data_IF_746864452411
#
_entry.id   IF_746864452411
#
_cell.length_a   1.000
_cell.length_b   1.000
_cell.length_c   1.000
_cell.angle_alpha   90.00
_cell.angle_beta   90.00
_cell.angle_gamma   90.00
#
_symmetry.space_group_name_H-M   'P 1'
#
loop_
_entity.id
_entity.type
_entity.pdbx_description
1 polymer ?
#
# COMPACT_ATOMS: atom_id res chain seq x y z
N UNK A 1 8.40 8.73 6.04
CA UNK A 1 8.75 8.32 4.99
C UNK A 1 10.39 7.90 4.98
N UNK A 2 11.69 9.09 5.23
CA UNK A 2 12.87 9.11 5.24
C UNK A 2 13.54 8.33 6.60
N UNK A 3 12.97 8.09 7.76
CA UNK A 3 13.69 7.14 8.25
C UNK A 3 13.85 5.53 8.24
N UNK A 4 12.54 4.98 7.40
CA UNK A 4 12.32 3.91 6.98
C UNK A 4 13.23 3.62 5.68
N UNK A 5 13.42 4.28 4.73
CA UNK A 5 14.46 4.36 3.92
C UNK A 5 15.77 4.47 4.19
N UNK A 6 16.07 5.10 5.60
CA UNK A 6 17.62 5.53 5.76
C UNK A 6 17.83 3.86 6.30
N UNK A 7 16.95 3.29 7.42
CA UNK A 7 17.27 1.97 8.02
C UNK A 7 16.84 0.83 6.57
N UNK A 8 16.22 1.25 6.00
CA UNK A 8 16.30 0.06 4.54
C UNK A 8 17.85 0.12 3.88
N UNK A 9 18.89 1.63 3.27
CA UNK A 9 19.59 1.60 3.11
C UNK A 9 20.74 1.09 3.71
N UNK A 10 20.46 1.60 5.64
CA UNK A 10 21.60 1.17 6.32
C UNK A 10 21.76 -0.65 6.24
N UNK A 11 20.32 -1.54 6.33
CA UNK A 11 20.43 -2.96 5.78
C UNK A 11 21.21 -3.28 4.68
N UNK A 12 21.13 -2.58 4.00
CA UNK A 12 22.07 -2.74 2.71
C UNK A 12 20.82 -3.30 1.08
N UNK A 13 19.56 -2.89 1.72
CA UNK A 13 18.01 -3.07 0.89
C UNK A 13 18.16 -1.75 -0.09
N UNK A 14 17.65 -1.73 -1.26
CA UNK A 14 17.45 -0.87 -2.37
C UNK A 14 16.18 0.03 -1.84
N UNK A 15 16.15 1.26 -1.98
CA UNK A 15 14.98 1.97 -1.66
C UNK A 15 14.76 3.13 -2.88
N UNK A 16 13.88 2.94 -3.84
CA UNK A 16 13.28 3.82 -4.37
C UNK A 16 11.66 4.61 -4.15
N UNK A 17 12.40 5.73 -4.65
CA UNK A 17 11.70 7.03 -4.40
C UNK A 17 10.64 7.61 -5.47
N UNK A 18 9.02 7.82 -5.20
CA UNK A 18 8.89 8.22 -6.40
C UNK A 18 8.02 9.47 -6.16
N UNK A 19 8.31 10.62 -6.63
CA UNK A 19 7.28 12.20 -6.30
C UNK A 19 6.98 12.96 -7.55
N UNK A 20 6.12 13.75 -7.50
CA UNK A 20 5.76 14.55 -8.19
C UNK A 20 6.38 15.78 -7.98
N UNK A 21 7.07 16.26 -9.19
CA UNK A 21 7.86 17.35 -9.82
C UNK A 21 7.29 18.43 -9.03
N UNK A 22 5.73 18.90 -8.54
CA UNK A 22 5.26 19.96 -8.02
C UNK A 22 5.44 19.65 -6.40
N UNK A 23 6.20 18.77 -5.81
CA UNK A 23 6.23 18.14 -4.56
C UNK A 23 7.80 18.69 -4.20
N UNK A 24 8.56 18.54 -5.42
CA UNK A 24 9.94 18.08 -4.81
C UNK A 24 10.68 19.39 -4.17
N UNK A 25 10.11 20.45 -4.60
CA UNK A 25 10.57 22.21 -3.43
C UNK A 25 10.10 21.83 -2.70
N UNK A 26 9.04 21.17 -1.52
CA UNK A 26 8.51 21.02 -0.47
C UNK A 26 8.76 19.82 0.42
N UNK A 27 9.24 18.39 -0.39
CA UNK A 27 9.56 17.33 0.21
C UNK A 27 11.09 17.55 -0.12
N UNK A 28 12.01 17.72 1.02
CA UNK A 28 13.50 17.80 0.75
C UNK A 28 13.91 16.23 -0.09
N UNK A 29 14.33 16.10 -1.12
CA UNK A 29 14.92 15.11 -1.95
C UNK A 29 15.34 14.26 -1.06
N UNK A 30 15.05 13.36 -0.48
CA UNK A 30 16.02 12.06 0.01
C UNK A 30 16.85 11.80 -0.78
N UNK A 31 18.66 12.27 -0.90
CA UNK A 31 19.61 12.31 -1.81
C UNK A 31 20.41 10.43 -1.15
N UNK A 32 19.51 10.12 -0.40
CA UNK A 32 20.63 8.79 0.00
C UNK A 32 19.93 7.76 -0.31
N UNK A 33 18.52 7.57 -1.32
CA UNK A 33 18.08 6.18 -1.78
C UNK A 33 18.58 5.78 -3.04
N UNK A 34 18.07 4.29 -3.22
CA UNK A 34 19.08 4.16 -4.25
C UNK A 34 18.71 5.00 -6.02
N UNK A 35 17.47 4.69 -5.96
CA UNK A 35 16.88 5.30 -6.71
C UNK A 35 15.46 6.41 -6.62
N UNK A 36 15.52 7.61 -7.52
CA UNK A 36 14.68 8.67 -7.94
C UNK A 36 13.68 8.72 -8.74
N UNK A 37 12.73 8.35 -9.12
CA UNK A 37 11.55 8.96 -9.83
C UNK A 37 11.07 10.25 -9.95
N UNK A 38 11.24 10.70 -10.77
CA UNK A 38 10.31 12.01 -10.99
C UNK A 38 9.24 11.83 -11.99
N UNK A 39 7.81 12.43 -11.28
CA UNK A 39 6.84 12.12 -12.37
C UNK A 39 5.89 13.64 -12.32
N UNK A 40 5.16 13.81 -13.78
CA UNK A 40 4.22 14.62 -13.06
C UNK A 40 3.04 14.86 -12.34
N UNK A 41 2.49 13.89 -12.43
CA UNK A 41 0.88 13.88 -11.71
C UNK A 41 1.13 13.11 -10.37
N UNK A 42 0.18 13.27 -9.70
CA UNK A 42 0.11 12.30 -8.39
C UNK A 42 -0.72 11.19 -8.69
N UNK A 43 -1.02 10.81 -10.12
CA UNK A 43 -1.74 9.88 -10.68
C UNK A 43 -0.46 8.62 -11.19
N UNK A 44 0.35 9.28 -12.04
CA UNK A 44 1.55 8.91 -12.54
C UNK A 44 2.49 8.57 -11.41
N UNK A 45 2.52 9.02 -10.39
CA UNK A 45 3.54 8.61 -8.94
C UNK A 45 2.76 6.96 -8.32
N UNK A 46 1.40 7.31 -8.14
CA UNK A 46 0.48 5.77 -7.86
C UNK A 46 0.85 5.03 -8.40
N UNK A 47 0.47 4.81 -10.01
CA UNK A 47 0.73 4.46 -10.71
C UNK A 47 2.21 3.41 -10.66
N UNK A 48 3.01 4.07 -10.92
CA UNK A 48 4.43 4.23 -10.96
C UNK A 48 4.80 3.25 -9.52
N UNK A 49 4.49 3.53 -8.38
CA UNK A 49 4.77 2.83 -7.14
C UNK A 49 3.84 1.58 -7.20
N UNK A 50 2.60 1.41 -7.61
CA UNK A 50 2.09 0.19 -7.57
C UNK A 50 2.46 -0.97 -8.49
N UNK A 51 3.67 -0.26 -9.77
CA UNK A 51 3.91 -1.23 -10.84
C UNK A 51 4.99 -2.18 -10.42
N UNK A 52 5.92 -0.74 -9.26
CA UNK A 52 7.35 -1.11 -8.70
C UNK A 52 6.78 -2.59 -7.38
N UNK A 53 6.17 -2.55 -7.11
CA UNK A 53 6.02 -3.14 -5.96
C UNK A 53 5.38 -4.22 -6.06
N UNK A 54 5.67 -5.60 -4.88
CA UNK A 54 5.34 -6.59 -5.32
C UNK A 54 3.93 -6.74 -3.80
N UNK A 55 3.93 -5.66 -2.99
CA UNK A 55 2.96 -5.35 -2.01
C UNK A 55 2.86 -4.32 -1.42
N UNK A 56 2.08 -4.15 -0.65
CA UNK A 56 1.61 -2.53 0.01
C UNK A 56 1.58 -2.78 1.34
N UNK A 57 2.46 -2.23 2.00
CA UNK A 57 1.98 -1.98 3.68
C UNK A 57 2.11 -0.73 4.01
N UNK A 58 0.88 -0.44 4.74
CA UNK A 58 0.50 1.31 5.29
C UNK A 58 0.84 0.98 6.68
N UNK A 59 1.84 2.48 7.04
CA UNK A 59 2.16 2.43 8.17
C UNK A 59 1.63 3.21 8.93
N UNK A 60 1.25 3.87 10.43
CA UNK A 60 0.36 4.81 10.90
C UNK A 60 0.48 5.96 10.11
N UNK A 61 -0.58 6.47 9.57
CA UNK A 61 -0.28 7.74 8.51
C UNK A 61 -1.51 8.45 8.71
N UNK A 62 -1.74 9.27 8.25
CA UNK A 62 -2.52 10.57 7.62
C UNK A 62 -3.69 9.99 6.92
N UNK A 63 -4.42 11.26 6.11
CA UNK A 63 -5.37 11.14 5.16
C UNK A 63 -4.65 10.80 3.68
N UNK A 64 -3.64 10.99 3.45
CA UNK A 64 -2.75 10.94 2.12
C UNK A 64 -2.53 9.00 2.37
N UNK A 65 -1.91 8.68 3.42
CA UNK A 65 -1.57 7.40 3.35
C UNK A 65 -3.08 6.28 3.57
N UNK A 66 -4.06 7.09 3.96
CA UNK A 66 -5.40 6.25 4.24
C UNK A 66 -5.95 6.06 2.74
N UNK A 67 -5.49 7.21 1.75
CA UNK A 67 -5.83 6.91 0.55
C UNK A 67 -5.62 6.38 -0.27
N UNK A 68 -3.77 6.48 -0.41
CA UNK A 68 -3.01 5.42 -0.88
C UNK A 68 -3.42 3.96 -0.47
N UNK A 69 -3.82 3.65 0.35
CA UNK A 69 -4.34 2.29 1.25
C UNK A 69 -5.71 2.04 0.37
N UNK A 70 -6.35 2.56 -0.15
CA UNK A 70 -7.93 2.64 -0.28
C UNK A 70 -8.26 2.46 -1.79
N UNK A 71 -7.14 2.97 -2.82
CA UNK A 71 -6.93 3.05 -3.98
C UNK A 71 -6.27 1.59 -4.09
N UNK A 72 -5.45 1.18 -3.79
CA UNK A 72 -4.79 0.38 -4.47
C UNK A 72 -5.26 -1.28 -3.66
N UNK A 73 -5.89 -1.19 -2.45
CA UNK A 73 -7.20 -2.41 -2.15
C UNK A 73 -8.02 -2.40 -2.84
N UNK A 74 -9.04 -1.19 -3.26
CA UNK A 74 -9.91 -0.71 -4.48
C UNK A 74 -9.53 -1.64 -5.87
N UNK A 75 -8.39 -1.37 -6.70
CA UNK A 75 -7.62 -1.95 -7.61
C UNK A 75 -7.63 -3.60 -7.36
N UNK A 76 -7.01 -3.82 -6.53
CA UNK A 76 -7.54 -5.71 -6.09
C UNK A 76 -8.14 -5.99 -6.23
N UNK A 77 -9.64 -5.41 -5.39
CA UNK A 77 -10.82 -5.67 -5.29
C UNK A 77 -11.36 -5.39 -6.88
N UNK A 78 -10.84 -4.94 -7.81
CA UNK A 78 -11.27 -4.85 -9.36
C UNK A 78 -10.36 -6.25 -10.10
N UNK A 79 -9.23 -6.04 -9.67
CA UNK A 79 -8.61 -7.61 -10.13
C UNK A 79 -7.84 -6.83 -10.99
N UNK A 80 -7.07 -5.77 -10.71
CA UNK A 80 -6.11 -5.12 -11.82
C UNK A 80 -4.75 -5.27 -10.93
N UNK A 81 -4.78 -6.12 -10.01
CA UNK A 81 -3.51 -6.24 -9.27
C UNK A 81 -4.04 -7.65 -8.33
N UNK A 82 -3.01 -8.84 -8.00
CA UNK A 82 -3.09 -9.96 -7.37
C UNK A 82 -1.87 -9.56 -5.84
N UNK A 83 -1.87 -8.70 -5.71
CA UNK A 83 -0.58 -7.90 -4.35
C UNK A 83 -1.41 -7.88 -3.21
N UNK A 84 -0.61 -8.71 -2.05
CA UNK A 84 -1.10 -8.44 -1.03
C UNK A 84 -1.28 -6.71 -0.91
N UNK A 85 -2.30 -6.53 0.25
CA UNK A 85 -2.22 -5.37 0.89
C UNK A 85 -2.16 -5.09 2.09
N UNK A 86 -1.24 -4.56 2.81
CA UNK A 86 -1.71 -4.74 4.39
C UNK A 86 -1.40 -3.03 5.70
N UNK A 87 -2.25 -3.28 7.06
CA UNK A 87 -2.18 -2.58 7.37
C UNK A 87 -1.20 -2.96 8.94
N UNK A 88 0.05 -2.36 8.96
CA UNK A 88 0.49 -2.47 9.96
C UNK A 88 0.34 -2.10 11.12
N UNK A 89 -0.61 -2.61 12.41
CA UNK A 89 -1.69 -2.00 13.15
C UNK A 89 -0.35 -1.83 14.84
N UNK A 90 0.69 -0.78 14.05
CA UNK A 90 1.49 -0.44 15.61
C UNK A 90 0.55 0.15 16.84
N UNK A 91 1.29 -0.01 17.72
CA UNK A 91 0.28 -0.07 18.94
C UNK A 91 -1.26 0.11 18.81
N UNK A 92 -2.18 -0.69 18.07
CA UNK A 92 -3.34 -0.35 17.62
C UNK A 92 -3.46 1.29 17.15
N UNK A 93 -2.92 1.28 16.90
CA UNK A 93 -3.28 2.19 15.13
C UNK A 93 -4.73 2.17 14.47
N UNK A 94 -4.25 0.91 13.72
CA UNK A 94 -5.48 0.73 13.04
C UNK A 94 -6.82 -0.19 13.03
N UNK A 95 -6.84 -0.54 14.78
CA UNK A 95 -7.74 -0.80 15.24
C UNK A 95 -9.21 -0.75 15.31
N UNK A 96 -9.59 0.66 15.94
CA UNK A 96 -10.75 1.26 15.21
C UNK A 96 -11.67 1.17 13.75
N UNK A 97 -10.17 1.58 12.83
CA UNK A 97 -10.77 1.61 11.55
C UNK A 97 -11.16 -0.12 10.82
N UNK A 98 -10.23 -1.30 11.61
CA UNK A 98 -10.29 -2.37 11.32
C UNK A 98 -11.87 -3.03 11.54
N UNK A 99 -12.39 -2.56 13.15
CA UNK A 99 -13.56 -2.76 13.77
C UNK A 99 -14.86 -1.86 12.18
N UNK A 100 -14.65 -0.92 12.04
CA UNK A 100 -15.16 -0.28 11.12
C UNK A 100 -15.19 -0.90 10.15
N UNK A 101 -14.18 -1.54 8.98
CA UNK A 101 -14.32 -2.59 7.96
C UNK A 101 -15.13 -3.50 8.00
N UNK A 102 -14.92 -4.07 9.46
CA UNK A 102 -15.37 -5.57 9.89
C UNK A 102 -17.07 -4.89 9.89
N UNK A 103 -17.65 -3.61 10.16
CA UNK A 103 -18.33 -3.26 10.39
C UNK A 103 -19.22 -3.32 9.13
N UNK A 104 -18.37 -2.85 8.22
CA UNK A 104 -19.09 -2.49 6.54
C UNK A 104 -19.23 -3.89 5.43
N UNK A 105 -18.98 -4.90 6.33
CA UNK A 105 -18.93 -6.31 6.04
C UNK A 105 -20.25 -7.04 5.87
N UNK A 106 -20.50 -6.69 7.84
CA UNK A 106 -22.29 -7.06 8.75
C UNK A 106 -22.89 -6.16 7.72
N UNK A 107 -22.97 -4.92 7.47
CA UNK A 107 -23.74 -4.43 6.92
C UNK A 107 -24.18 -4.62 5.36
N UNK A 108 -23.43 -5.54 4.90
CA UNK A 108 -23.32 -5.75 3.26
C UNK A 108 -22.75 -5.38 2.44
N UNK A 109 -21.81 -4.11 2.99
CA UNK A 109 -21.40 -2.92 1.53
C UNK A 109 -20.08 -3.30 1.66
N UNK A 110 -19.25 -4.26 2.23
CA UNK A 110 -18.12 -4.88 1.37
C UNK A 110 -18.36 -6.99 1.60
N UNK A 111 -17.74 -7.31 0.60
CA UNK A 111 -17.88 -8.81 0.39
C UNK A 111 -16.75 -9.23 1.55
N UNK A 112 -17.16 -10.48 2.09
CA UNK A 112 -15.75 -11.14 2.80
C UNK A 112 -14.58 -11.17 2.14
N UNK A 113 -14.52 -11.60 0.52
CA UNK A 113 -13.58 -11.68 0.13
C UNK A 113 -12.45 -10.86 -0.52
N UNK A 114 -13.49 -9.69 -0.20
CA UNK A 114 -12.97 -8.23 -0.43
C UNK A 114 -12.18 -8.13 0.49
N UNK A 115 -12.98 -8.57 2.01
CA UNK A 115 -12.54 -7.84 3.37
C UNK A 115 -10.85 -8.39 3.05
N UNK A 116 -10.80 -10.29 2.85
CA UNK A 116 -9.88 -10.67 3.47
C UNK A 116 -8.64 -10.54 2.11
N UNK A 117 -8.43 -9.41 1.17
CA UNK A 117 -7.25 -8.98 0.59
C UNK A 117 -6.66 -7.88 1.58
N UNK A 118 -7.03 -7.26 2.80
CA UNK A 118 -6.18 -6.54 3.54
C UNK A 118 -6.29 -7.32 4.43
N UNK A 119 -4.59 -7.50 4.84
CA UNK A 119 -4.07 -8.27 6.03
C UNK A 119 -4.32 -7.01 6.96
N UNK A 120 -4.25 -7.44 8.39
CA UNK A 120 -3.60 -7.01 9.62
C UNK A 120 -2.87 -7.29 10.98
N UNK A 121 -1.24 -6.93 10.31
CA UNK A 121 -0.77 -7.26 11.67
C UNK A 121 0.04 -6.03 12.58
N UNK A 122 0.70 -6.43 13.41
CA UNK A 122 1.31 -5.91 14.53
C UNK A 122 2.32 -5.69 15.09
N UNK A 123 3.12 -7.03 13.96
CA UNK A 123 4.50 -6.89 14.01
C UNK A 123 4.87 -7.18 12.56
N UNK A 124 6.03 -6.26 11.94
CA UNK A 124 6.58 -6.66 10.47
C UNK A 124 6.55 -7.82 10.22
N UNK A 125 7.79 -8.42 11.11
CA UNK A 125 7.91 -9.45 10.42
C UNK A 125 6.81 -10.32 10.34
N UNK A 126 5.80 -10.73 10.93
CA UNK A 126 4.27 -10.95 10.89
C UNK A 126 3.70 -10.89 9.84
N UNK A 127 3.85 -9.59 9.43
CA UNK A 127 3.11 -9.05 7.98
C UNK A 127 4.07 -9.25 7.18
N UNK A 128 5.21 -9.65 6.95
CA UNK A 128 5.97 -10.19 5.81
C UNK A 128 6.13 -11.24 5.52
N UNK A 129 5.81 -12.29 6.95
CA UNK A 129 5.39 -13.50 6.52
C UNK A 129 3.94 -13.85 6.15
N UNK A 130 3.43 -13.26 6.36
CA UNK A 130 1.95 -12.87 5.86
C UNK A 130 1.81 -12.70 4.37
N UNK A 131 2.43 -11.58 4.19
CA UNK A 131 2.97 -10.95 2.79
C UNK A 131 3.28 -12.03 1.40
N UNK A 132 4.56 -12.56 1.90
CA UNK A 132 4.97 -13.98 1.22
C UNK A 132 4.38 -14.89 1.01
N UNK A 133 3.22 -15.12 1.94
CA UNK A 133 2.59 -16.59 1.54
C UNK A 133 1.01 -16.13 1.15
N UNK A 134 1.01 -14.79 0.69
CA UNK A 134 -0.38 -14.26 0.59
C UNK A 134 -0.87 -14.97 -1.19
N UNK A 135 -2.07 -15.84 -0.98
CA UNK A 135 -2.59 -16.41 -2.43
C UNK A 135 -4.16 -14.95 -1.97
N UNK A 136 -4.02 -14.32 -3.17
CA UNK A 136 -4.80 -13.63 -3.62
C UNK A 136 -6.65 -13.97 -3.25
N UNK A 137 -7.26 -13.87 -2.97
CA UNK A 137 -8.58 -14.50 -2.51
C UNK A 137 -9.09 -14.30 -4.49
N UNK A 138 -10.28 -15.37 -4.34
CA UNK A 138 -11.01 -14.99 -5.92
C UNK A 138 -12.11 -14.00 -5.95
N UNK A 139 -11.80 -13.11 -6.82
CA UNK A 139 -12.29 -12.12 -6.93
C UNK A 139 -12.78 -12.14 -8.73
N UNK A 140 -14.03 -11.20 -8.89
CA UNK A 140 -14.49 -11.06 -10.42
C UNK A 140 -13.69 -9.81 -10.58
N UNK A 141 -12.80 -10.67 -11.94
CA UNK A 141 -12.57 -9.69 -12.95
C UNK A 141 -13.72 -8.26 -13.34
N UNK A 142 -13.73 -7.80 -12.89
CA UNK A 142 -14.64 -6.55 -13.86
C UNK A 142 -14.01 -5.98 -15.25
N UNK A 143 -12.65 -6.24 -15.33
CA UNK A 143 -11.89 -5.00 -15.86
C UNK A 143 -10.60 -5.75 -16.59
N UNK A 144 -10.44 -5.99 -17.86
CA UNK A 144 -8.98 -6.67 -18.33
C UNK A 144 -7.84 -5.38 -17.91
N UNK A 145 -7.17 -5.44 -17.51
CA UNK A 145 -5.92 -4.86 -16.80
C UNK A 145 -5.39 -4.45 -18.12
N UNK A 146 -5.75 -3.48 -18.85
CA UNK A 146 -5.29 -2.62 -20.09
C UNK A 146 -5.95 -1.08 -19.89
N UNK A 147 -6.83 -0.82 -18.83
CA UNK A 147 -7.00 0.05 -18.91
C UNK A 147 -7.26 1.29 -17.76
N UNK A 148 -5.74 0.53 -17.48
CA UNK A 148 -4.71 1.80 -16.22
C UNK A 148 -3.97 2.79 -16.46
#
# INVERSE_FOLDING_TARGET
MGVIADAACAAGGEVIGVIPQALRAREHDHRGITELHIVDTMHERKAMMASLADGFVCLPGGIGTLEELFEVWTWAQLGYHDKPCGLLDVAGFYTRMSGFIDHVVDEGFLKPNHRAILLIEREPEAMLNCMARYLAPPTEHWIDGKDV
#
